data_IF_807177326954
#
_entry.id   IF_807177326954
#
_cell.length_a   1.000
_cell.length_b   1.000
_cell.length_c   1.000
_cell.angle_alpha   90.00
_cell.angle_beta   90.00
_cell.angle_gamma   90.00
#
_symmetry.space_group_name_H-M   'P 1'
#
loop_
_entity.id
_entity.type
_entity.pdbx_description
1 polymer ?
#
# COMPACT_ATOMS: atom_id res chain seq x y z
N UNK A 1 -14.56 1.69 -35.94
CA UNK A 1 -13.91 0.24 -36.45
C UNK A 1 -14.82 -0.45 -35.39
N UNK A 2 -16.07 -0.93 -35.70
CA UNK A 2 -16.89 -1.43 -34.57
C UNK A 2 -16.14 -2.63 -34.22
N UNK A 3 -15.42 -2.71 -33.07
CA UNK A 3 -15.00 -3.86 -32.25
C UNK A 3 -15.91 -4.33 -31.71
N UNK A 4 -16.51 -5.85 -31.90
CA UNK A 4 -17.50 -6.39 -31.13
C UNK A 4 -16.61 -6.47 -29.92
N UNK A 5 -17.62 -6.14 -28.86
CA UNK A 5 -17.44 -6.24 -27.63
C UNK A 5 -16.91 -8.25 -27.25
N UNK A 6 -15.51 -8.38 -27.36
CA UNK A 6 -15.40 -9.39 -27.21
C UNK A 6 -15.04 -9.54 -25.21
N UNK A 7 -15.94 -10.28 -25.02
CA UNK A 7 -15.99 -10.30 -23.23
C UNK A 7 -14.44 -10.76 -22.80
N UNK A 8 -13.47 -9.24 -22.70
CA UNK A 8 -12.27 -9.90 -21.64
C UNK A 8 -12.36 -10.36 -20.40
N UNK A 9 -11.61 -11.41 -19.76
CA UNK A 9 -11.37 -11.72 -18.72
C UNK A 9 -10.12 -11.77 -18.07
N UNK A 10 -9.73 -12.10 -17.07
CA UNK A 10 -8.61 -12.52 -16.31
C UNK A 10 -8.91 -13.47 -15.18
N UNK A 11 -7.52 -14.55 -15.22
CA UNK A 11 -7.64 -15.10 -14.06
C UNK A 11 -7.33 -14.82 -13.17
N UNK A 12 -7.89 -15.22 -12.33
CA UNK A 12 -7.21 -14.44 -10.76
C UNK A 12 -7.55 -15.61 -9.90
N UNK A 13 -6.23 -16.16 -9.09
CA UNK A 13 -6.05 -17.59 -7.92
C UNK A 13 -7.48 -17.24 -6.99
N UNK A 14 -7.81 -16.05 -6.48
CA UNK A 14 -8.18 -15.51 -5.20
C UNK A 14 -10.34 -15.61 -5.55
N UNK A 15 -10.24 -14.82 -7.16
CA UNK A 15 -11.58 -14.88 -7.61
C UNK A 15 -12.09 -15.39 -8.61
N UNK A 16 -11.12 -16.52 -8.95
CA UNK A 16 -11.46 -16.93 -10.38
C UNK A 16 -11.56 -16.04 -11.86
N UNK A 17 -12.36 -15.78 -12.55
CA UNK A 17 -12.49 -15.05 -13.49
C UNK A 17 -12.67 -13.47 -13.34
N UNK A 18 -12.05 -12.66 -13.85
CA UNK A 18 -12.15 -10.99 -13.07
C UNK A 18 -12.62 -10.90 -14.97
N UNK A 19 -14.02 -10.20 -15.00
CA UNK A 19 -14.60 -9.24 -16.15
C UNK A 19 -14.52 -8.13 -15.81
N UNK A 20 -13.98 -7.73 -17.31
CA UNK A 20 -13.89 -6.30 -17.32
C UNK A 20 -14.81 -5.37 -17.98
N UNK A 21 -14.94 -4.79 -17.17
CA UNK A 21 -17.14 -4.49 -17.85
C UNK A 21 -16.74 -3.21 -18.41
N UNK A 22 -15.87 -2.66 -19.00
CA UNK A 22 -16.13 -1.17 -20.32
C UNK A 22 -14.63 -1.51 -21.59
N UNK A 23 -14.70 -0.97 -22.34
CA UNK A 23 -13.58 -0.89 -23.32
C UNK A 23 -12.64 0.43 -22.66
N UNK A 24 -13.38 1.68 -21.80
CA UNK A 24 -12.57 2.37 -21.28
C UNK A 24 -11.38 1.57 -20.11
N UNK A 25 -11.79 0.60 -19.42
CA UNK A 25 -11.50 -0.02 -18.33
C UNK A 25 -10.38 -0.86 -19.06
N UNK A 26 -10.43 -1.49 -20.03
CA UNK A 26 -9.98 -2.00 -20.56
C UNK A 26 -8.43 -1.27 -20.91
N UNK A 27 -8.98 -0.38 -21.91
CA UNK A 27 -7.76 0.56 -22.45
C UNK A 27 -6.64 1.20 -21.26
N UNK A 28 -6.98 1.56 -20.38
CA UNK A 28 -6.43 1.98 -19.11
C UNK A 28 -5.89 0.71 -18.14
N UNK A 29 -6.46 -0.43 -18.33
CA UNK A 29 -5.70 -1.67 -17.85
C UNK A 29 -4.54 -2.08 -19.27
N UNK A 30 -4.66 -1.47 -20.07
CA UNK A 30 -3.14 -1.37 -21.43
C UNK A 30 -2.35 -0.70 -21.57
N UNK A 31 -2.67 0.64 -21.04
CA UNK A 31 -1.76 1.40 -20.97
C UNK A 31 -0.31 1.24 -19.94
N UNK A 32 1.05 1.81 -20.70
CA UNK A 32 1.97 1.47 -19.84
C UNK A 32 2.11 1.98 -18.39
N UNK A 33 1.43 3.00 -18.05
CA UNK A 33 1.41 3.24 -16.76
C UNK A 33 0.81 2.13 -15.92
N UNK A 34 -0.31 2.02 -15.94
CA UNK A 34 -0.84 0.76 -15.25
C UNK A 34 0.02 -0.90 -15.65
N UNK A 35 0.36 -1.28 -16.65
CA UNK A 35 0.86 -2.11 -17.13
C UNK A 35 2.33 -2.43 -15.88
N UNK A 36 2.76 -1.35 -15.66
CA UNK A 36 3.97 -1.38 -15.02
C UNK A 36 3.53 -1.97 -13.35
N UNK A 37 2.49 -2.06 -12.96
CA UNK A 37 2.16 -2.54 -11.90
C UNK A 37 2.23 -4.23 -11.61
N UNK A 38 2.79 -5.07 -12.63
CA UNK A 38 2.78 -6.01 -12.80
C UNK A 38 4.57 -6.51 -12.03
N UNK A 39 5.39 -4.99 -12.38
CA UNK A 39 6.28 -5.19 -11.80
C UNK A 39 6.95 -4.83 -10.51
N UNK A 40 5.78 -4.17 -9.97
CA UNK A 40 5.79 -3.35 -8.39
C UNK A 40 5.09 -5.07 -7.63
N UNK A 41 5.76 -5.64 -6.41
CA UNK A 41 5.42 -6.33 -5.01
C UNK A 41 4.14 -5.62 -4.52
N UNK A 42 3.15 -5.96 -3.70
CA UNK A 42 2.60 -5.72 -3.22
C UNK A 42 2.99 -5.38 -2.08
N UNK A 43 3.18 -5.99 -1.70
CA UNK A 43 3.95 -6.18 -0.05
C UNK A 43 5.67 -6.03 -0.06
N UNK A 44 6.12 -5.21 -0.39
CA UNK A 44 7.28 -4.75 -0.48
C UNK A 44 8.23 -6.04 -0.47
N UNK A 45 9.06 -6.29 0.51
CA UNK A 45 10.10 -6.93 1.04
C UNK A 45 9.41 -8.19 1.44
N UNK A 46 8.41 -8.64 1.67
CA UNK A 46 7.47 -9.15 2.70
C UNK A 46 7.99 -10.87 2.78
N UNK A 47 8.42 -10.79 1.09
CA UNK A 47 8.25 -12.32 0.23
C UNK A 47 9.95 -12.19 0.97
N UNK A 48 10.66 -11.74 1.75
CA UNK A 48 12.01 -12.20 2.83
C UNK A 48 11.60 -13.07 4.36
N UNK A 49 10.08 -12.69 4.53
CA UNK A 49 9.28 -13.56 5.29
C UNK A 49 8.86 -14.62 5.29
N UNK A 50 7.45 -14.32 4.17
CA UNK A 50 6.56 -14.88 3.76
C UNK A 50 6.99 -15.42 2.18
N UNK A 51 7.54 -16.47 1.76
CA UNK A 51 8.17 -16.78 0.51
C UNK A 51 7.01 -16.76 -0.69
N UNK A 52 6.08 -16.85 -0.14
CA UNK A 52 4.67 -16.75 -1.55
C UNK A 52 3.95 -15.50 -1.66
N UNK A 53 4.35 -14.43 -0.96
CA UNK A 53 4.52 -12.91 -0.90
C UNK A 53 4.66 -11.81 -2.41
N UNK A 54 4.78 -12.90 -3.55
CA UNK A 54 5.37 -12.12 -4.43
C UNK A 54 3.93 -11.83 -5.55
N UNK A 55 2.83 -11.57 -5.48
CA UNK A 55 1.92 -11.16 -5.92
C UNK A 55 1.91 -9.07 -6.11
N UNK A 56 1.23 -8.79 -7.11
CA UNK A 56 1.65 -7.69 -7.49
C UNK A 56 0.55 -6.69 -7.64
N UNK A 57 0.94 -5.09 -7.61
CA UNK A 57 -0.22 -4.39 -7.40
C UNK A 57 -1.19 -4.48 -8.50
N UNK A 58 -0.41 -5.33 -9.75
CA UNK A 58 -1.60 -5.26 -10.50
C UNK A 58 -2.80 -6.27 -10.35
N UNK A 59 -2.11 -7.27 -9.28
CA UNK A 59 -3.56 -8.32 -9.43
C UNK A 59 -4.29 -7.93 -8.06
N UNK A 60 -3.56 -6.88 -7.42
CA UNK A 60 -4.16 -6.20 -6.24
C UNK A 60 -5.62 -5.13 -6.98
N UNK A 61 -5.27 -4.30 -7.98
CA UNK A 61 -6.16 -3.30 -8.73
C UNK A 61 -7.23 -4.05 -9.48
N UNK A 62 -7.18 -5.08 -10.07
CA UNK A 62 -7.90 -6.32 -10.76
C UNK A 62 -8.88 -6.79 -9.70
N UNK A 63 -8.65 -7.20 -8.47
CA UNK A 63 -9.52 -7.75 -7.43
C UNK A 63 -10.14 -6.68 -6.89
N UNK A 64 -9.48 -5.59 -7.05
CA UNK A 64 -10.31 -4.54 -6.01
C UNK A 64 -11.16 -4.17 -6.93
N UNK A 65 -10.69 -3.89 -8.31
CA UNK A 65 -12.16 -3.57 -9.54
C UNK A 65 -13.12 -4.84 -9.43
N UNK A 66 -12.63 -6.30 -9.11
CA UNK A 66 -13.91 -7.16 -9.10
C UNK A 66 -14.30 -7.46 -7.68
N UNK A 67 -14.61 -6.57 -7.06
CA UNK A 67 -15.17 -6.07 -5.56
C UNK A 67 -16.37 -5.26 -5.74
N UNK A 68 -15.74 -3.83 -6.38
CA UNK A 68 -16.35 -2.81 -6.43
C UNK A 68 -17.22 -3.39 -7.96
N UNK A 69 -17.14 -3.96 -8.77
CA UNK A 69 -18.22 -4.71 -9.77
C UNK A 69 -19.41 -5.21 -8.90
N UNK A 70 -18.98 -5.73 -8.05
CA UNK A 70 -19.80 -6.70 -7.37
C UNK A 70 -20.71 -5.95 -6.29
N UNK A 71 -19.74 -5.14 -5.22
CA UNK A 71 -20.46 -3.72 -4.30
C UNK A 71 -21.79 -3.57 -5.61
N UNK A 72 -21.57 -2.57 -6.60
CA UNK A 72 -22.05 -1.49 -7.28
C UNK A 72 -23.36 -2.37 -7.48
N UNK A 73 -23.22 -3.54 -7.81
CA UNK A 73 -24.14 -4.44 -8.27
C UNK A 73 -25.32 -5.23 -7.22
N UNK A 74 -24.83 -5.32 -6.00
CA UNK A 74 -25.70 -5.51 -4.86
C UNK A 74 -26.28 -4.18 -4.38
N UNK A 75 -25.42 -2.79 -4.29
CA UNK A 75 -26.46 -1.49 -4.19
C UNK A 75 -27.50 -1.30 -4.88
N UNK A 76 -27.32 -1.60 -6.09
CA UNK A 76 -28.51 -1.18 -7.56
C UNK A 76 -29.45 -2.09 -7.40
N UNK A 77 -28.94 -3.24 -7.00
CA UNK A 77 -30.16 -4.51 -6.58
C UNK A 77 -30.86 -4.49 -5.32
N UNK A 78 -30.49 -3.51 -4.31
CA UNK A 78 -31.08 -2.87 -3.39
C UNK A 78 -31.66 -1.84 -3.11
N UNK A 79 -31.41 -1.15 -4.98
CA UNK A 79 -32.55 -0.06 -5.00
C UNK A 79 -31.74 1.32 -4.94
N UNK A 80 -30.57 0.97 -4.42
CA UNK A 80 -29.60 2.44 -5.02
C UNK A 80 -29.54 2.90 -6.42
N UNK A 81 -30.03 4.55 -6.76
CA UNK A 81 -29.93 4.63 -7.83
C UNK A 81 -28.03 5.30 -8.43
N UNK A 82 -27.99 4.39 -8.61
CA UNK A 82 -26.34 4.60 -9.64
C UNK A 82 -26.45 4.75 -10.75
N UNK A 83 -25.59 5.70 -11.61
CA UNK A 83 -25.94 5.85 -13.10
C UNK A 83 -24.14 4.92 -13.77
N UNK A 84 -24.88 4.64 -15.00
CA UNK A 84 -23.73 4.12 -16.01
C UNK A 84 -22.51 5.17 -16.07
N UNK A 85 -22.97 6.10 -15.76
CA UNK A 85 -21.63 7.56 -15.43
C UNK A 85 -20.76 7.01 -14.36
N UNK A 86 -21.56 7.12 -13.20
CA UNK A 86 -21.40 6.72 -12.00
C UNK A 86 -20.69 5.68 -11.41
N UNK A 87 -21.40 4.43 -12.10
CA UNK A 87 -20.70 3.07 -12.09
C UNK A 87 -19.26 3.00 -12.76
N UNK A 88 -19.01 3.48 -13.97
CA UNK A 88 -17.68 3.34 -14.82
C UNK A 88 -17.01 4.15 -13.99
N UNK A 89 -17.11 5.46 -13.59
CA UNK A 89 -16.12 6.26 -12.83
C UNK A 89 -15.49 5.77 -11.09
N UNK A 90 -16.44 4.93 -10.54
CA UNK A 90 -16.21 4.06 -9.67
C UNK A 90 -15.42 2.73 -9.95
N UNK A 91 -15.37 2.25 -11.25
CA UNK A 91 -13.95 1.19 -11.36
C UNK A 91 -13.36 2.11 -12.13
N UNK A 92 -13.04 3.33 -12.21
CA UNK A 92 -12.17 3.68 -13.09
C UNK A 92 -11.13 3.99 -11.53
N UNK A 93 -12.15 4.87 -10.06
CA UNK A 93 -11.32 5.12 -9.39
C UNK A 93 -10.33 4.41 -8.76
N UNK A 94 -11.53 2.87 -8.52
CA UNK A 94 -10.43 1.75 -7.80
C UNK A 94 -9.83 1.16 -8.85
N UNK A 95 -9.78 1.39 -9.89
CA UNK A 95 -8.71 -0.02 -10.77
C UNK A 95 -7.25 1.24 -10.79
N UNK A 96 -7.41 2.83 -10.70
CA UNK A 96 -6.19 3.31 -10.79
C UNK A 96 -5.73 3.96 -9.30
N UNK A 97 -6.75 3.26 -8.21
CA UNK A 97 -6.07 4.37 -6.53
C UNK A 97 -4.90 3.98 -6.38
N UNK A 98 -3.97 2.80 -6.55
CA UNK A 98 -3.03 2.32 -6.54
C UNK A 98 -1.65 2.71 -7.51
N UNK A 99 -1.79 3.15 -8.40
CA UNK A 99 -1.34 3.48 -9.41
C UNK A 99 0.07 4.10 -9.33
N UNK A 100 -0.19 5.09 -8.30
CA UNK A 100 1.21 6.21 -7.80
C UNK A 100 2.31 5.30 -7.34
N UNK A 101 1.88 4.24 -6.90
CA UNK A 101 2.83 3.23 -5.62
C UNK A 101 4.51 2.92 -6.95
N UNK A 102 5.19 3.31 -5.71
CA UNK A 102 6.91 2.92 -6.55
C UNK A 102 7.26 1.56 -6.12
N UNK A 103 8.66 1.20 -6.41
CA UNK A 103 9.23 0.02 -6.62
C UNK A 103 9.17 -0.41 -4.43
N UNK A 104 8.90 -1.75 -4.20
CA UNK A 104 9.30 -2.07 -2.52
C UNK A 104 8.28 -0.81 -1.73
N UNK A 105 7.14 -0.70 -2.86
CA UNK A 105 6.30 0.31 -1.84
C UNK A 105 6.61 1.76 -0.91
N UNK A 106 6.76 1.57 -0.29
CA UNK A 106 7.18 2.99 0.92
C UNK A 106 8.40 3.39 0.91
N UNK A 107 9.14 2.35 -0.23
CA UNK A 107 10.59 2.89 0.36
C UNK A 107 11.19 3.95 -0.77
N UNK A 108 10.56 4.22 -1.87
CA UNK A 108 10.73 4.94 -2.30
C UNK A 108 10.42 6.51 -1.85
N UNK A 109 8.90 6.42 -1.19
CA UNK A 109 8.50 7.67 -0.58
C UNK A 109 9.37 8.49 0.84
N UNK A 110 10.45 7.37 1.82
CA UNK A 110 10.98 7.90 2.43
C UNK A 110 12.32 7.69 2.07
N UNK A 111 12.79 7.55 0.81
CA UNK A 111 13.72 8.13 0.37
C UNK A 111 14.42 8.69 -0.65
N UNK A 112 13.91 8.26 -1.81
CA UNK A 112 13.93 9.65 -2.93
C UNK A 112 13.15 10.48 -3.34
N UNK A 113 11.76 10.54 -2.96
CA UNK A 113 10.64 11.09 -3.04
C UNK A 113 10.01 11.39 -1.24
N UNK A 114 10.81 12.16 -0.77
CA UNK A 114 9.90 12.36 0.26
C UNK A 114 9.63 13.68 0.48
N UNK A 115 8.19 13.28 1.57
CA UNK A 115 7.08 14.29 1.15
C UNK A 115 5.82 13.78 -0.04
N UNK A 116 6.20 13.47 -0.53
CA UNK A 116 5.15 12.58 -1.65
C UNK A 116 4.71 11.75 -1.71
N UNK A 117 3.31 11.29 -1.31
CA UNK A 117 2.62 10.15 -0.87
C UNK A 117 2.50 9.70 -2.52
N UNK A 118 2.12 8.40 -2.19
CA UNK A 118 1.66 7.52 -3.78
C UNK A 118 0.03 7.98 -3.59
N UNK A 119 -0.52 8.63 -3.07
CA UNK A 119 -2.15 8.59 -3.22
C UNK A 119 -2.27 9.70 -4.10
N UNK A 120 -1.08 11.12 -3.99
CA UNK A 120 -0.82 12.19 -4.50
C UNK A 120 -0.32 12.01 -6.39
N UNK A 121 0.68 11.06 -6.55
CA UNK A 121 1.11 10.38 -7.63
C UNK A 121 -0.02 9.63 -8.40
N UNK A 122 -0.73 9.13 -7.50
CA UNK A 122 -2.17 8.28 -8.31
C UNK A 122 -2.56 9.14 -8.99
N UNK A 123 -3.33 10.38 -7.90
CA UNK A 123 -3.99 11.60 -8.67
C UNK A 123 -3.15 12.43 -9.94
N UNK A 124 -2.03 12.37 -9.75
CA UNK A 124 -1.19 12.98 -11.00
C UNK A 124 -1.54 12.10 -12.49
N UNK A 125 -1.00 10.64 -11.93
CA UNK A 125 -1.20 9.80 -13.22
C UNK A 125 -2.65 10.05 -13.81
N UNK A 126 -3.56 10.22 -12.78
CA UNK A 126 -4.97 10.00 -12.94
C UNK A 126 -5.40 11.19 -13.89
N UNK A 127 -5.00 12.66 -13.34
CA UNK A 127 -4.91 13.42 -14.02
C UNK A 127 -4.26 13.70 -15.41
N UNK A 128 -3.19 12.97 -15.93
CA UNK A 128 -1.95 12.69 -16.94
C UNK A 128 -2.87 11.92 -18.49
N UNK A 129 -4.10 10.80 -17.38
CA UNK A 129 -4.90 9.68 -18.19
C UNK A 129 -6.09 10.70 -18.50
N UNK A 130 -6.35 11.51 -17.51
CA UNK A 130 -7.71 11.75 -17.95
C UNK A 130 -7.61 12.80 -19.46
N UNK A 131 -6.29 13.57 -19.53
CA UNK A 131 -6.01 14.43 -20.29
C UNK A 131 -5.95 13.88 -21.90
N UNK A 132 -5.62 12.41 -22.12
CA UNK A 132 -5.13 11.64 -22.84
C UNK A 132 -6.55 10.59 -23.33
N UNK A 133 -7.43 10.64 -21.98
CA UNK A 133 -8.47 10.32 -22.46
C UNK A 133 -9.45 11.11 -22.80
N UNK A 134 -9.04 12.36 -23.32
CA UNK A 134 -10.13 13.34 -23.59
C UNK A 134 -11.55 13.58 -22.78
N UNK A 135 -10.75 13.73 -21.04
CA UNK A 135 -11.72 14.08 -19.62
C UNK A 135 -13.14 13.11 -19.42
N UNK A 136 -12.64 11.63 -19.72
CA UNK A 136 -13.88 10.55 -19.66
C UNK A 136 -12.94 9.82 -17.97
N UNK A 137 -12.17 10.72 -17.71
CA UNK A 137 -11.78 10.10 -16.51
C UNK A 137 -12.17 11.18 -14.88
N UNK A 138 -12.56 12.43 -15.14
CA UNK A 138 -12.82 13.52 -14.32
C UNK A 138 -14.09 13.25 -13.16
N UNK A 139 -14.83 12.41 -13.24
CA UNK A 139 -15.94 11.95 -12.22
C UNK A 139 -15.05 11.02 -11.43
N UNK A 140 -14.27 10.23 -11.95
CA UNK A 140 -13.29 9.13 -11.40
C UNK A 140 -12.37 9.85 -10.20
N UNK A 141 -11.63 11.17 -10.86
CA UNK A 141 -11.07 11.47 -9.85
C UNK A 141 -11.56 12.59 -8.67
N UNK A 142 -12.75 13.04 -8.93
CA UNK A 142 -13.72 13.90 -7.88
C UNK A 142 -13.85 12.97 -6.72
N UNK A 143 -14.25 11.68 -7.59
CA UNK A 143 -14.86 10.35 -6.31
C UNK A 143 -13.67 10.21 -5.91
N UNK A 144 -12.55 9.76 -6.70
CA UNK A 144 -10.76 9.40 -5.49
C UNK A 144 -10.40 10.52 -4.87
N UNK A 145 -11.11 11.76 -4.58
CA UNK A 145 -10.35 12.87 -4.20
C UNK A 145 -11.41 12.93 -2.86
N UNK A 146 -12.76 12.18 -3.04
CA UNK A 146 -13.86 12.44 -1.95
C UNK A 146 -14.48 13.71 -1.84
N UNK A 147 -14.25 14.66 -3.04
CA UNK A 147 -15.03 15.70 -3.31
C UNK A 147 -16.33 15.34 -3.92
N UNK A 148 -17.01 13.89 -4.69
CA UNK A 148 -18.24 13.95 -4.90
C UNK A 148 -19.13 14.07 -3.78
N UNK A 149 -20.15 14.89 -3.94
CA UNK A 149 -21.53 15.09 -3.60
C UNK A 149 -22.45 13.89 -2.62
N UNK A 150 -22.40 12.72 -3.13
CA UNK A 150 -22.93 11.29 -2.92
C UNK A 150 -21.41 10.76 -1.87
N UNK A 151 -21.48 10.94 -0.66
CA UNK A 151 -20.17 10.07 0.46
C UNK A 151 -20.16 8.73 0.00
N UNK A 152 -20.98 8.01 -0.53
CA UNK A 152 -20.48 6.62 -0.31
C UNK A 152 -20.25 5.98 -1.56
N UNK A 153 -19.65 6.81 -2.48
CA UNK A 153 -18.75 6.63 -3.59
C UNK A 153 -16.95 6.42 -2.97
N UNK A 154 -17.01 7.74 -2.31
CA UNK A 154 -16.13 7.81 -1.63
C UNK A 154 -15.54 6.65 -0.73
N UNK A 155 -16.50 6.47 -0.26
CA UNK A 155 -16.40 5.42 1.18
C UNK A 155 -16.39 3.96 0.25
N UNK A 156 -16.66 3.70 -0.89
CA UNK A 156 -16.39 2.62 -1.38
C UNK A 156 -14.95 2.06 -1.54
N UNK A 157 -14.29 3.54 -2.02
CA UNK A 157 -13.17 3.57 -2.52
C UNK A 157 -11.84 3.23 -1.62
N UNK A 158 -12.03 4.34 -0.51
CA UNK A 158 -11.53 4.32 0.67
C UNK A 158 -12.20 4.53 1.59
N UNK A 159 -12.58 3.86 2.49
CA UNK A 159 -12.97 4.12 3.79
C UNK A 159 -12.47 2.96 4.34
N UNK A 160 -13.94 2.43 5.90
CA UNK A 160 -13.32 1.33 6.89
C UNK A 160 -13.74 0.22 6.08
N UNK A 161 -14.60 -0.42 5.18
CA UNK A 161 -15.26 -1.08 4.83
C UNK A 161 -15.10 -1.26 3.01
N UNK A 162 -13.76 -0.57 2.43
CA UNK A 162 -13.96 -0.10 1.00
C UNK A 162 -13.38 -1.26 0.36
N UNK A 163 -13.33 -1.29 -0.96
CA UNK A 163 -13.04 -2.52 -1.87
C UNK A 163 -11.39 -2.87 -1.89
N UNK A 164 -10.56 -1.98 -1.80
CA UNK A 164 -9.31 -1.80 -1.50
C UNK A 164 -9.04 -3.22 0.19
N UNK A 165 -9.69 -2.14 0.99
CA UNK A 165 -9.12 -3.34 2.31
C UNK A 165 -9.58 -4.36 2.29
N UNK A 166 -11.02 -4.95 1.11
CA UNK A 166 -11.51 -6.10 1.13
C UNK A 166 -10.83 -7.25 0.02
N UNK A 167 -10.10 -6.66 -0.75
CA UNK A 167 -8.84 -7.16 -1.66
C UNK A 167 -7.62 -7.70 -0.84
N UNK A 168 -6.57 -6.30 -0.23
CA UNK A 168 -5.66 -6.90 -0.14
C UNK A 168 -5.94 -7.98 0.69
N UNK A 169 -6.24 -7.76 2.04
CA UNK A 169 -6.70 -8.29 2.89
C UNK A 169 -6.57 -9.88 2.89
N UNK A 170 -7.48 -10.43 1.87
CA UNK A 170 -7.97 -11.77 1.47
C UNK A 170 -6.78 -11.85 0.69
N UNK A 171 -6.20 -11.04 -0.24
CA UNK A 171 -5.01 -11.43 -1.08
C UNK A 171 -3.84 -11.74 -0.29
N UNK A 172 -3.47 -10.99 0.38
CA UNK A 172 -2.47 -10.83 1.62
C UNK A 172 -2.06 -12.30 2.16
N UNK A 173 -3.41 -12.49 3.07
CA UNK A 173 -3.40 -13.63 3.84
C UNK A 173 -3.25 -15.20 3.01
N UNK A 174 -3.95 -15.20 1.60
CA UNK A 174 -3.59 -16.03 0.83
C UNK A 174 -2.08 -16.47 0.31
N UNK A 175 -1.18 -15.33 0.01
CA UNK A 175 -0.33 -15.41 -0.69
C UNK A 175 0.63 -15.64 0.44
N UNK A 176 0.61 -15.12 1.92
CA UNK A 176 1.48 -15.33 3.06
C UNK A 176 1.42 -16.31 3.50
N UNK A 177 0.44 -17.37 3.40
CA UNK A 177 -0.02 -18.31 4.10
C UNK A 177 -0.97 -18.21 5.78
N UNK A 178 -1.05 -16.82 5.93
CA UNK A 178 -1.52 -15.62 7.15
C UNK A 178 -3.11 -16.50 7.29
N UNK A 179 -4.19 -16.78 7.63
CA UNK A 179 -4.72 -17.44 7.69
C UNK A 179 -6.01 -16.46 8.70
N UNK A 180 -5.25 -15.68 9.55
CA UNK A 180 -6.44 -14.75 10.04
C UNK A 180 -6.64 -13.13 9.20
N UNK A 181 -6.28 -13.22 8.25
CA UNK A 181 -6.47 -12.71 7.43
C UNK A 181 -7.51 -12.67 6.41
N UNK A 182 -8.15 -14.32 6.48
CA UNK A 182 -8.87 -14.85 5.70
C UNK A 182 -10.42 -14.18 5.99
N UNK A 183 -10.96 -13.70 5.31
CA UNK A 183 -12.59 -12.67 5.31
C UNK A 183 -13.18 -13.21 4.20
N UNK A 184 -14.61 -13.07 4.70
CA UNK A 184 -15.59 -13.25 4.11
C UNK A 184 -15.69 -12.11 3.19
N UNK A 185 -15.31 -11.34 2.01
CA UNK A 185 -16.14 -10.16 1.00
C UNK A 185 -17.07 -9.97 0.73
N UNK A 186 -17.45 -11.25 0.31
CA UNK A 186 -18.88 -11.61 -0.60
C UNK A 186 -19.50 -11.53 0.02
N UNK A 187 -19.83 -11.69 1.69
CA UNK A 187 -20.91 -11.55 2.62
C UNK A 187 -21.03 -9.94 3.32
N UNK A 188 -19.40 -9.57 3.31
CA UNK A 188 -19.55 -8.07 3.81
C UNK A 188 -20.68 -7.42 2.52
N UNK A 189 -20.08 -7.60 1.70
CA UNK A 189 -20.23 -6.46 0.27
C UNK A 189 -22.23 -6.82 0.14
N UNK A 190 -22.40 -8.23 0.32
CA UNK A 190 -24.12 -8.38 0.25
C UNK A 190 -24.63 -7.98 1.52
N UNK A 191 -24.35 -7.02 2.49
CA UNK A 191 -24.68 -6.55 3.81
C UNK A 191 -24.59 -5.14 3.66
N UNK A 192 -24.00 -4.65 2.41
CA UNK A 192 -23.94 -3.36 2.13
C UNK A 192 -25.30 -2.57 1.68
N UNK A 193 -25.66 -1.51 2.31
CA UNK A 193 -26.58 -0.58 1.65
C UNK A 193 -26.13 0.98 1.46
N UNK A 194 -27.20 1.49 1.06
CA UNK A 194 -26.85 3.13 1.14
C UNK A 194 -28.38 3.77 1.71
N UNK A 195 -27.93 4.38 2.87
CA UNK A 195 -29.14 5.78 3.07
C UNK A 195 -28.57 7.11 3.52
N UNK A 196 -29.39 7.87 3.11
CA UNK A 196 -29.25 9.26 3.06
C UNK A 196 -27.51 9.74 2.45
N UNK A 197 -27.29 9.01 0.89
CA UNK A 197 -26.10 8.88 0.23
C UNK A 197 -24.85 8.27 0.65
N UNK A 198 -24.66 7.79 2.25
CA UNK A 198 -24.02 7.42 3.32
C UNK A 198 -23.88 5.91 3.14
N UNK A 199 -22.85 4.79 3.19
CA UNK A 199 -22.18 3.96 3.03
C UNK A 199 -22.71 3.27 4.40
N UNK A 200 -23.80 2.50 4.47
CA UNK A 200 -24.13 1.38 5.98
C UNK A 200 -24.37 0.16 5.46
N UNK A 201 -24.23 -0.76 6.63
CA UNK A 201 -24.44 -2.84 6.67
C UNK A 201 -25.77 -2.64 7.56
N UNK A 202 -26.12 -3.51 6.55
CA UNK A 202 -27.23 -3.98 7.24
C UNK A 202 -27.12 -4.74 8.66
N UNK A 203 -28.13 -4.85 9.79
CA UNK A 203 -27.58 -5.27 11.09
C UNK A 203 -27.04 -6.97 10.96
N UNK A 204 -27.59 -7.94 11.07
CA UNK A 204 -27.27 -8.79 9.99
C UNK A 204 -25.81 -8.97 9.57
N UNK A 205 -25.18 -8.17 8.99
CA UNK A 205 -23.75 -7.88 9.13
C UNK A 205 -22.82 -7.58 10.10
N UNK A 206 -23.32 -7.34 11.25
CA UNK A 206 -22.61 -7.04 12.50
C UNK A 206 -21.35 -7.88 12.31
N UNK A 207 -21.21 -9.17 12.54
CA UNK A 207 -20.23 -9.95 12.80
C UNK A 207 -19.51 -10.68 11.57
N UNK A 208 -19.64 -9.73 10.56
CA UNK A 208 -18.92 -10.01 9.41
C UNK A 208 -17.94 -8.61 9.45
N UNK A 209 -18.39 -7.28 10.15
CA UNK A 209 -17.62 -6.51 10.72
C UNK A 209 -16.89 -6.28 11.66
N UNK A 210 -16.90 -7.60 12.73
CA UNK A 210 -16.36 -7.96 13.58
C UNK A 210 -15.19 -8.62 13.15
N UNK A 211 -15.58 -9.59 12.62
CA UNK A 211 -14.53 -10.10 11.37
C UNK A 211 -13.37 -9.26 10.73
N UNK A 212 -14.08 -8.80 9.82
CA UNK A 212 -12.93 -8.22 9.31
C UNK A 212 -12.31 -6.99 9.83
N UNK A 213 -12.69 -6.34 10.98
CA UNK A 213 -11.88 -5.56 11.59
C UNK A 213 -10.80 -6.22 12.61
N UNK A 214 -11.17 -7.82 13.06
CA UNK A 214 -9.72 -8.24 13.90
C UNK A 214 -9.29 -8.99 12.38
N UNK A 215 -9.89 -9.25 11.87
CA UNK A 215 -8.66 -10.08 10.93
C UNK A 215 -7.73 -8.48 10.17
N UNK A 216 -7.90 -7.51 10.03
CA UNK A 216 -7.17 -7.01 9.50
C UNK A 216 -6.26 -6.19 10.48
N UNK A 217 -6.29 -6.16 11.84
CA UNK A 217 -5.67 -5.87 13.10
C UNK A 217 -4.49 -7.16 13.21
N UNK A 218 -5.32 -8.36 13.00
CA UNK A 218 -3.95 -9.02 13.15
C UNK A 218 -3.02 -9.34 12.03
N UNK A 219 -3.53 -8.97 10.83
CA UNK A 219 -2.74 -8.81 9.54
C UNK A 219 -1.39 -7.88 9.54
N UNK A 220 -2.27 -6.29 10.20
CA UNK A 220 -1.14 -5.47 10.74
C UNK A 220 -0.28 -6.00 11.43
N UNK A 221 -0.40 -6.69 12.63
CA UNK A 221 0.87 -6.93 13.43
C UNK A 221 1.48 -8.11 12.91
N UNK A 222 0.75 -9.37 12.36
CA UNK A 222 1.62 -10.47 12.12
C UNK A 222 2.33 -10.40 10.60
N UNK A 223 1.56 -9.25 9.75
CA UNK A 223 2.55 -9.45 8.50
C UNK A 223 2.70 -8.16 8.33
N UNK A 224 1.85 -6.82 7.87
CA UNK A 224 2.70 -5.29 7.69
C UNK A 224 3.79 -5.62 8.55
N UNK A 225 3.16 -5.29 10.07
CA UNK A 225 4.42 -5.01 10.89
C UNK A 225 5.36 -6.34 11.61
N UNK A 226 5.43 -6.84 10.59
CA UNK A 226 6.19 -7.99 11.25
C UNK A 226 8.13 -7.44 11.00
N UNK A 227 8.66 -7.63 12.48
CA UNK A 227 9.36 -7.37 12.96
C UNK A 227 10.65 -7.50 11.50
N UNK A 228 11.06 -8.52 10.97
CA UNK A 228 11.54 -8.83 9.56
C UNK A 228 11.81 -8.02 8.50
N UNK A 229 10.11 -7.69 8.50
CA UNK A 229 9.87 -6.93 7.48
C UNK A 229 9.85 -5.39 7.62
N UNK A 230 9.55 -5.35 8.48
CA UNK A 230 10.13 -3.77 9.09
C UNK A 230 11.63 -3.16 8.84
N UNK A 231 12.44 -4.24 9.78
CA UNK A 231 13.83 -4.37 9.14
C UNK A 231 14.33 -3.95 7.91
N UNK A 232 13.52 -5.06 6.85
CA UNK A 232 13.86 -4.57 5.22
C UNK A 232 13.87 -3.85 4.87
N UNK A 233 12.62 -3.25 4.84
CA UNK A 233 12.66 -1.79 4.44
C UNK A 233 12.96 -1.14 4.97
N UNK A 234 13.31 -0.78 5.91
CA UNK A 234 14.33 0.28 7.03
C UNK A 234 15.60 -0.02 6.05
N UNK A 235 16.46 -0.79 5.65
CA UNK A 235 17.73 -1.27 5.37
C UNK A 235 17.52 -0.94 4.01
N UNK A 236 16.39 -1.35 3.03
CA UNK A 236 16.69 -0.78 1.47
C UNK A 236 16.29 1.10 1.82
N UNK A 237 15.79 2.02 2.70
CA UNK A 237 15.56 3.19 2.51
C UNK A 237 16.84 3.30 3.03
N UNK A 238 17.79 2.62 3.95
CA UNK A 238 19.13 3.31 4.38
C UNK A 238 19.95 2.95 2.77
N UNK A 239 19.89 2.26 2.43
CA UNK A 239 21.09 1.74 0.79
C UNK A 239 20.92 3.17 -0.02
N UNK A 240 19.04 3.15 -0.39
CA UNK A 240 19.12 4.39 -1.52
C UNK A 240 19.25 5.88 -0.48
N UNK A 241 18.94 5.80 0.58
CA UNK A 241 19.78 7.19 1.20
C UNK A 241 21.47 7.51 1.05
N UNK A 242 21.96 6.55 0.99
CA UNK A 242 23.02 6.44 0.94
C UNK A 242 23.79 6.64 -0.44
N UNK A 243 23.09 5.97 -1.82
CA UNK A 243 22.94 5.84 -3.01
C UNK A 243 23.00 7.34 -3.72
N UNK A 244 21.84 8.04 -2.88
CA UNK A 244 21.53 9.11 -3.00
C UNK A 244 22.93 10.26 -2.69
N UNK A 245 23.22 9.92 -1.50
CA UNK A 245 24.53 10.88 -1.32
C UNK A 245 25.57 10.55 -1.62
N UNK A 246 26.48 9.43 -2.37
CA UNK A 246 26.95 9.02 -2.67
C UNK A 246 27.04 10.11 -4.73
N UNK A 247 25.92 9.72 -4.69
CA UNK A 247 25.22 10.07 -6.69
C UNK A 247 25.46 11.62 -6.60
N UNK A 248 25.17 12.52 -5.25
CA UNK A 248 24.96 13.75 -5.43
C UNK A 248 26.66 14.29 -5.25
N UNK A 249 27.23 13.48 -4.76
CA UNK A 249 28.80 13.55 -4.64
C UNK A 249 29.40 13.48 -5.90
N UNK A 250 29.01 12.95 -6.87
CA UNK A 250 29.65 12.37 -8.33
C UNK A 250 30.36 11.21 -8.00
N UNK A 251 29.93 10.44 -7.32
CA UNK A 251 30.40 8.95 -7.17
C UNK A 251 29.70 7.90 -8.12
N UNK A 252 30.56 7.44 -8.55
CA UNK A 252 30.09 6.72 -10.35
C UNK A 252 29.35 5.37 -9.44
N UNK A 253 27.76 5.48 -10.38
CA UNK A 253 27.12 4.01 -9.28
C UNK A 253 26.51 3.24 -10.75
N UNK A 254 26.41 2.40 -10.78
CA UNK A 254 25.65 1.21 -11.82
C UNK A 254 24.26 1.19 -11.46
N UNK A 255 23.28 1.89 -12.28
CA UNK A 255 21.91 1.85 -12.04
C UNK A 255 21.88 1.85 -13.14
N UNK A 256 19.97 2.25 -13.24
CA UNK A 256 19.14 2.40 -14.65
C UNK A 256 19.40 4.11 -14.85
N UNK A 257 18.72 4.52 -16.25
CA UNK A 257 18.79 5.44 -16.23
C UNK A 257 17.43 6.67 -15.32
N UNK A 258 16.74 5.56 -15.14
CA UNK A 258 15.49 6.41 -14.33
C UNK A 258 15.74 6.27 -12.93
N UNK A 259 16.75 5.41 -12.30
CA UNK A 259 17.15 5.43 -11.14
C UNK A 259 18.29 6.82 -10.90
N UNK A 260 18.70 6.71 -11.47
CA UNK A 260 20.00 8.46 -11.39
C UNK A 260 19.19 9.25 -11.29
N UNK A 261 18.38 8.84 -12.69
CA UNK A 261 17.29 10.31 -12.08
C UNK A 261 16.84 10.51 -10.65
N UNK A 262 16.58 10.08 -9.80
CA UNK A 262 15.93 10.31 -9.00
C UNK A 262 17.14 10.33 -7.75
N UNK A 263 18.03 9.61 -7.92
CA UNK A 263 19.30 9.66 -6.75
C UNK A 263 20.27 11.21 -7.06
N UNK A 264 20.09 11.71 -8.22
CA UNK A 264 20.49 13.42 -8.44
C UNK A 264 19.60 13.86 -8.33
N UNK A 265 18.58 14.29 -8.44
CA UNK A 265 17.39 15.18 -8.46
C UNK A 265 16.56 15.06 -7.20
N UNK A 266 16.57 16.46 -6.40
CA UNK A 266 15.72 16.71 -5.42
C UNK A 266 14.00 17.03 -6.04
N UNK A 267 13.13 16.22 -5.50
CA UNK A 267 11.86 16.48 -6.18
C UNK A 267 11.29 16.69 -4.77
N UNK A 268 10.22 17.82 -5.15
CA UNK A 268 9.01 18.56 -4.30
C UNK A 268 8.30 18.31 -4.52
N UNK A 269 6.69 17.98 -3.87
CA UNK A 269 5.56 17.79 -4.50
C UNK A 269 4.57 19.08 -5.08
N UNK A 270 5.67 20.18 -4.98
CA UNK A 270 5.02 21.34 -5.97
C UNK A 270 5.85 21.13 -7.25
N UNK A 271 6.29 20.78 -7.17
CA UNK A 271 7.89 20.07 -8.96
C UNK A 271 7.41 19.07 -9.03
N UNK A 272 6.42 18.44 -9.23
CA UNK A 272 5.96 17.31 -9.91
C UNK A 272 5.42 17.32 -11.18
N UNK A 273 6.21 17.16 -12.07
CA UNK A 273 5.84 17.77 -13.25
C UNK A 273 5.79 16.26 -14.22
N UNK A 274 4.80 16.75 -15.72
CA UNK A 274 4.85 15.45 -16.40
C UNK A 274 6.01 14.23 -16.53
N UNK A 275 7.01 15.56 -17.17
CA UNK A 275 8.51 14.55 -17.15
C UNK A 275 9.00 14.41 -16.20
N UNK A 276 8.85 14.32 -14.93
CA UNK A 276 9.50 13.63 -13.74
C UNK A 276 8.34 12.49 -13.34
N UNK A 277 6.69 12.37 -13.72
CA UNK A 277 5.96 11.14 -13.82
C UNK A 277 6.55 10.59 -14.43
N UNK A 278 7.03 10.97 -15.88
CA UNK A 278 7.16 9.80 -17.36
C UNK A 278 8.43 8.77 -16.58
N UNK A 279 9.72 9.34 -16.06
CA UNK A 279 10.68 9.09 -15.29
C UNK A 279 10.05 7.96 -14.44
N UNK A 280 9.15 8.44 -13.52
CA UNK A 280 8.83 7.59 -12.39
C UNK A 280 7.55 6.08 -12.91
N UNK A 281 7.22 6.88 -13.75
CA UNK A 281 6.38 5.74 -14.37
C UNK A 281 7.04 4.49 -15.43
N UNK A 282 8.48 4.21 -15.34
CA UNK A 282 9.45 3.50 -15.81
C UNK A 282 10.56 2.53 -14.82
N UNK A 283 10.12 2.97 -13.86
CA UNK A 283 10.60 2.72 -12.35
C UNK A 283 10.06 1.36 -11.84
N UNK A 284 10.18 0.33 -11.57
CA UNK A 284 10.05 -0.45 -11.25
C UNK A 284 10.85 -1.51 -9.83
N UNK A 285 10.71 -2.47 -9.25
CA UNK A 285 11.37 -3.54 -8.32
C UNK A 285 12.64 -3.79 -9.06
N UNK A 286 12.87 -4.39 -10.19
CA UNK A 286 13.26 -4.61 -10.88
C UNK A 286 14.70 -3.99 -11.29
N UNK A 287 14.67 -2.50 -10.92
CA UNK A 287 15.81 -1.51 -11.26
C UNK A 287 16.38 -1.28 -9.48
N UNK A 288 15.56 -1.67 -8.40
CA UNK A 288 16.34 -1.75 -7.54
C UNK A 288 17.33 -2.36 -7.23
N UNK A 289 16.30 -3.99 -7.42
CA UNK A 289 17.17 -5.49 -7.36
C UNK A 289 18.92 -5.49 -7.94
N UNK A 290 18.26 -4.95 -9.70
CA UNK A 290 19.80 -4.72 -10.00
C UNK A 290 21.03 -4.14 -9.81
N UNK A 291 20.25 -2.88 -9.35
CA UNK A 291 21.06 -1.67 -8.13
C UNK A 291 21.68 -2.57 -7.06
N UNK A 292 21.32 -3.05 -6.00
CA UNK A 292 21.53 -4.10 -5.34
C UNK A 292 22.55 -4.52 -5.48
N UNK A 293 22.44 -5.46 -6.47
CA UNK A 293 23.05 -6.71 -6.97
C UNK A 293 24.42 -6.09 -7.55
N UNK A 294 24.66 -4.67 -8.25
CA UNK A 294 25.80 -4.34 -8.85
C UNK A 294 26.66 -3.38 -7.37
N UNK A 295 25.76 -3.30 -6.52
CA UNK A 295 25.80 -1.83 -5.40
C UNK A 295 26.73 -3.09 -4.15
N UNK A 296 26.61 -4.31 -3.68
CA UNK A 296 27.37 -5.58 -2.81
C UNK A 296 28.53 -5.20 -3.09
N UNK A 297 29.41 -5.05 -4.31
CA UNK A 297 30.34 -4.77 -4.60
C UNK A 297 31.27 -3.44 -4.90
N UNK A 298 30.96 -2.34 -4.36
CA UNK A 298 30.90 -1.16 -4.15
C UNK A 298 31.92 -0.88 -3.27
N UNK A 299 32.57 0.20 -3.70
CA UNK A 299 34.28 0.48 -2.73
C UNK A 299 33.76 1.21 -1.59
N UNK A 300 32.44 2.00 -1.26
CA UNK A 300 31.80 2.41 -0.52
C UNK A 300 31.25 0.99 0.79
N UNK A 301 31.46 1.18 1.65
CA UNK A 301 32.04 -0.15 2.97
C UNK A 301 29.58 0.42 3.32
N UNK A 302 29.36 1.37 3.46
CA UNK A 302 27.87 1.24 3.79
C UNK A 302 26.94 0.48 2.36
N UNK A 303 27.19 1.37 1.40
CA UNK A 303 26.07 0.59 0.19
C UNK A 303 26.33 -0.64 0.31
N UNK A 304 27.83 -1.33 0.18
CA UNK A 304 27.99 -2.67 -0.32
C UNK A 304 27.35 -3.33 0.74
N UNK A 305 27.97 -3.35 2.29
CA UNK A 305 27.75 -4.03 3.33
C UNK A 305 26.10 -4.49 3.25
N UNK A 306 24.84 -2.88 3.24
CA UNK A 306 23.61 -3.26 2.97
C UNK A 306 23.29 -3.91 2.32
N UNK A 307 23.39 -3.66 0.85
CA UNK A 307 23.51 -4.22 -0.39
C UNK A 307 23.44 -5.81 -0.29
N UNK A 308 24.67 -6.46 0.04
CA UNK A 308 25.12 -7.79 0.27
C UNK A 308 23.85 -8.13 1.32
N UNK A 309 23.45 -7.72 2.28
CA UNK A 309 23.06 -8.13 3.22
C UNK A 309 21.27 -8.13 3.38
N UNK A 310 21.34 -7.32 2.34
CA UNK A 310 20.00 -8.01 2.02
C UNK A 310 19.69 -8.64 0.60
N UNK A 311 20.35 -8.71 -0.44
CA UNK A 311 20.39 -9.94 -1.27
C UNK A 311 20.86 -11.45 -0.44
N UNK A 312 21.61 -11.31 0.41
CA UNK A 312 21.84 -12.56 1.46
C UNK A 312 21.19 -12.66 2.40
N UNK A 313 20.12 -12.11 2.71
CA UNK A 313 19.07 -12.12 3.34
C UNK A 313 19.71 -12.14 5.28
N UNK A 314 20.41 -11.34 5.07
CA UNK A 314 21.48 -11.04 6.75
C UNK A 314 21.41 -9.71 6.97
N UNK A 315 19.97 -10.06 7.38
CA UNK A 315 19.07 -8.69 8.08
C UNK A 315 19.51 -8.35 9.33
N UNK A 316 19.15 -6.82 9.27
CA UNK A 316 19.91 -6.38 11.24
C UNK A 316 18.77 -6.89 12.04
N UNK A 317 19.31 -6.73 13.33
CA UNK A 317 18.64 -7.35 14.18
C UNK A 317 17.54 -6.40 14.78
N UNK A 318 16.31 -6.49 14.99
CA UNK A 318 15.21 -5.41 15.48
C UNK A 318 15.14 -5.75 17.07
N UNK A 319 15.28 -5.12 17.94
CA UNK A 319 15.19 -5.01 19.72
C UNK A 319 13.94 -4.16 19.57
N UNK A 320 12.50 -4.37 20.71
CA UNK A 320 11.78 -3.83 20.92
C UNK A 320 12.26 -2.72 22.59
N UNK A 321 11.61 -1.49 22.61
CA UNK A 321 12.04 -0.89 23.78
C UNK A 321 11.12 -0.19 24.23
N UNK A 322 11.05 0.27 25.78
CA UNK A 322 9.89 1.17 25.93
C UNK A 322 10.80 2.51 25.41
N UNK A 323 9.48 3.70 25.88
CA UNK A 323 9.42 4.72 25.35
C UNK A 323 10.43 5.53 25.86
N UNK A 324 10.84 5.11 27.11
CA UNK A 324 11.35 5.91 28.73
C UNK A 324 13.33 5.21 27.96
N UNK A 325 12.96 4.20 27.70
CA UNK A 325 14.86 3.58 27.51
C UNK A 325 15.29 3.66 26.36
N UNK A 326 14.59 3.68 25.54
CA UNK A 326 14.66 3.42 23.92
C UNK A 326 16.02 4.82 23.41
N UNK A 327 16.22 6.15 24.11
CA UNK A 327 16.99 6.55 23.91
C UNK A 327 18.68 6.46 23.95
N UNK A 328 18.69 5.97 25.51
CA UNK A 328 19.62 5.45 26.15
C UNK A 328 20.28 4.01 25.61
N UNK A 329 19.50 3.23 25.42
CA UNK A 329 19.84 2.47 24.91
C UNK A 329 20.28 2.66 22.69
N UNK A 330 19.75 3.02 22.56
CA UNK A 330 20.32 3.74 21.18
C UNK A 330 21.77 4.04 21.08
N UNK A 331 22.12 5.28 21.79
CA UNK A 331 23.62 5.57 22.27
C UNK A 331 24.82 4.72 22.72
N UNK A 332 23.98 3.69 23.50
CA UNK A 332 25.05 2.73 24.08
C UNK A 332 25.25 1.72 22.81
N UNK A 333 24.46 1.22 21.64
CA UNK A 333 24.32 0.52 20.80
C UNK A 333 25.19 0.70 19.81
N UNK A 334 24.85 2.50 19.24
CA UNK A 334 25.89 3.34 18.05
C UNK A 334 27.24 3.30 18.96
N UNK A 335 27.69 3.46 19.59
CA UNK A 335 28.89 3.62 20.52
C UNK A 335 29.72 2.08 20.28
N UNK A 336 28.98 1.11 20.87
CA UNK A 336 29.57 -0.29 20.29
C UNK A 336 29.67 -0.80 19.25
N UNK A 337 28.84 -0.42 18.56
CA UNK A 337 28.69 -0.43 16.74
C UNK A 337 29.70 0.41 16.10
N UNK A 338 30.02 1.50 15.95
CA UNK A 338 30.80 2.44 15.71
C UNK A 338 32.46 1.20 16.04
N UNK A 339 32.42 1.25 17.20
CA UNK A 339 34.06 0.60 17.47
C UNK A 339 34.55 -0.40 16.56
N UNK A 340 33.45 -1.74 16.75
CA UNK A 340 33.08 -2.50 15.99
C UNK A 340 33.48 -2.99 14.70
N UNK A 341 32.36 -2.47 13.99
CA UNK A 341 32.66 -1.74 12.23
C UNK A 341 33.66 -0.79 11.95
N UNK A 342 34.13 -0.35 12.78
CA UNK A 342 35.22 1.08 12.54
C UNK A 342 34.78 1.59 11.75
N UNK A 343 33.41 2.61 12.12
CA UNK A 343 32.59 3.30 11.14
C UNK A 343 32.57 4.80 12.06
N UNK A 344 32.56 6.27 11.18
CA UNK A 344 32.36 7.32 11.65
C UNK A 344 30.84 7.35 11.92
N UNK A 345 30.56 8.95 12.78
CA UNK A 345 29.43 9.39 13.20
C UNK A 345 28.05 9.24 11.81
N UNK A 346 28.71 9.35 10.33
CA UNK A 346 28.05 9.82 9.39
C UNK A 346 27.59 8.11 9.17
N UNK A 347 28.28 7.39 8.99
CA UNK A 347 28.01 5.98 8.42
C UNK A 347 27.72 5.10 9.64
N UNK A 348 27.41 5.33 11.17
CA UNK A 348 26.90 4.10 12.14
C UNK A 348 25.30 4.79 12.24
N UNK A 349 24.40 5.50 11.57
CA UNK A 349 22.96 5.60 11.09
C UNK A 349 23.02 4.98 10.40
N UNK A 350 23.25 4.33 9.39
CA UNK A 350 22.49 3.65 8.31
C UNK A 350 23.08 2.23 8.91
N UNK A 351 23.39 1.69 10.25
CA UNK A 351 23.17 0.34 10.61
C UNK A 351 22.64 0.33 12.06
N UNK A 352 22.48 1.40 12.60
CA UNK A 352 22.26 1.51 14.24
C UNK A 352 21.31 2.59 13.98
N UNK A 353 20.09 2.18 14.59
CA UNK A 353 18.58 3.50 13.81
C UNK A 353 17.50 3.00 14.92
N UNK A 354 16.70 3.59 15.10
CA UNK A 354 15.31 3.42 16.16
C UNK A 354 14.42 3.99 15.21
N UNK A 355 13.12 3.63 15.31
CA UNK A 355 11.95 3.48 15.01
C UNK A 355 10.31 3.37 15.78
N UNK A 356 9.58 3.63 14.70
CA UNK A 356 8.13 3.50 15.88
C UNK A 356 7.57 2.84 14.76
N UNK A 357 6.78 1.49 15.33
CA UNK A 357 5.54 0.99 14.91
C UNK A 357 4.44 1.30 15.35
N UNK A 358 3.01 1.81 14.94
CA UNK A 358 1.84 1.72 15.41
C UNK A 358 0.71 1.48 14.38
N UNK A 359 -0.18 0.81 14.94
CA UNK A 359 -1.58 0.67 14.46
C UNK A 359 -2.92 1.30 15.14
N UNK A 360 -3.89 1.32 14.96
CA UNK A 360 -5.14 1.42 15.09
C UNK A 360 -6.06 0.55 14.50
N UNK A 361 -6.88 -0.19 15.27
CA UNK A 361 -7.40 -1.39 14.17
C UNK A 361 -9.12 -0.42 13.72
N UNK A 362 -9.56 0.08 14.67
CA UNK A 362 -10.38 1.09 13.87
C UNK A 362 -10.64 1.99 14.69
N UNK A 363 -11.22 3.11 13.52
CA UNK A 363 -11.14 4.97 13.40
C UNK A 363 -12.48 4.97 13.48
N UNK A 364 -12.79 5.37 14.75
CA UNK A 364 -14.75 5.47 14.96
C UNK A 364 -14.82 6.97 14.90
N UNK A 365 -13.83 7.71 15.15
CA UNK A 365 -14.26 8.99 15.21
C UNK A 365 -14.06 9.63 13.85
N UNK A 366 -13.24 9.30 13.21
CA UNK A 366 -13.43 10.22 11.74
C UNK A 366 -13.82 9.54 10.63
N UNK A 367 -14.27 8.25 10.69
CA UNK A 367 -14.81 6.74 9.83
C UNK A 367 -16.17 5.97 10.51
N UNK A 368 -16.80 6.27 11.36
CA UNK A 368 -17.66 5.77 11.55
C UNK A 368 -18.69 4.51 11.14
N UNK A 369 -18.60 3.29 11.27
CA UNK A 369 -19.43 2.34 10.43
C UNK A 369 -20.63 2.65 10.61
N UNK A 370 -21.68 2.81 10.02
CA UNK A 370 -22.84 2.73 10.16
C UNK A 370 -23.63 1.76 9.98
N UNK A 371 -24.75 1.13 11.23
CA UNK A 371 -25.31 -0.23 10.71
C UNK A 371 -26.94 0.01 10.69
N UNK A 372 -27.54 -0.17 9.84
CA UNK A 372 -28.68 -0.36 9.63
C UNK A 372 -29.92 -1.06 10.15
N UNK A 373 -30.53 -1.29 10.42
CA UNK A 373 -31.51 -1.86 11.27
C UNK A 373 -33.04 -2.04 10.89
N UNK A 374 -33.53 -2.99 11.01
CA UNK A 374 -34.91 -3.57 10.44
C UNK A 374 -35.57 -2.63 10.40
N UNK A 375 -35.93 -1.82 11.42
CA UNK A 375 -36.78 -0.72 11.45
C UNK A 375 -36.50 0.83 10.87
N UNK A 376 -35.64 0.46 10.09
CA UNK A 376 -35.09 1.49 8.86
C UNK A 376 -33.84 2.82 9.85
N UNK A 377 -33.70 2.56 10.80
CA UNK A 377 -32.89 3.81 12.04
C UNK A 377 -31.38 2.97 11.72
N UNK A 378 -30.46 3.95 11.85
CA UNK A 378 -29.09 3.72 11.61
C UNK A 378 -28.42 4.12 13.12
N UNK A 379 -27.51 2.80 13.40
CA UNK A 379 -26.61 3.57 14.93
C UNK A 379 -25.52 3.68 14.51
N UNK A 380 -24.31 3.59 15.43
CA UNK A 380 -22.49 3.23 14.80
C UNK A 380 -22.58 1.97 15.32
N UNK A 381 -21.89 1.22 14.85
CA UNK A 381 -20.73 -0.16 15.51
C UNK A 381 -20.72 -0.42 16.39
N UNK A 382 -20.16 0.77 16.96
CA UNK A 382 -20.04 0.66 18.65
C UNK A 382 -21.16 0.69 19.76
N UNK A 383 -22.21 0.88 19.20
CA UNK A 383 -23.28 0.91 20.18
C UNK A 383 -24.26 -0.30 19.76
N UNK A 384 -23.95 -0.97 18.38
CA UNK A 384 -24.63 -1.94 18.25
C UNK A 384 -23.94 -3.60 18.08
N UNK A 385 -22.49 -3.13 18.31
CA UNK A 385 -21.73 -4.53 18.61
C UNK A 385 -22.00 -5.14 20.25
N UNK A 386 -22.17 -6.39 20.03
CA UNK A 386 -22.15 -7.17 21.39
C UNK A 386 -21.19 -7.67 21.76
N UNK A 387 -20.48 -8.66 20.75
CA UNK A 387 -19.53 -9.45 21.14
C UNK A 387 -17.95 -8.84 20.93
N UNK A 388 -17.64 -8.02 20.27
CA UNK A 388 -16.38 -7.59 19.88
C UNK A 388 -16.20 -6.45 21.10
N UNK A 389 -15.19 -6.52 21.77
CA UNK A 389 -14.89 -5.06 22.28
C UNK A 389 -14.41 -4.33 21.09
N UNK A 390 -15.31 -3.89 20.30
CA UNK A 390 -15.20 -2.99 19.22
C UNK A 390 -14.20 -1.44 19.57
N UNK A 391 -14.74 -0.79 21.11
CA UNK A 391 -13.47 0.06 21.55
C UNK A 391 -12.37 -0.46 21.84
N UNK A 392 -11.86 -1.50 22.07
CA UNK A 392 -10.56 -2.20 22.40
C UNK A 392 -9.89 -2.28 20.76
N UNK A 393 -10.11 -2.15 19.74
CA UNK A 393 -9.91 -1.71 18.55
C UNK A 393 -9.60 -0.67 18.05
N UNK A 394 -9.87 0.56 18.64
CA UNK A 394 -10.14 1.92 18.42
C UNK A 394 -8.52 2.63 19.38
N UNK A 395 -7.88 1.79 20.25
CA UNK A 395 -6.81 1.95 20.54
C UNK A 395 -5.74 1.87 20.17
N UNK A 396 -4.76 2.88 19.99
CA UNK A 396 -3.34 2.77 19.26
C UNK A 396 -2.86 2.25 20.07
N UNK A 397 -1.80 1.14 19.39
CA UNK A 397 -0.84 0.34 19.86
C UNK A 397 0.26 0.99 19.25
N UNK A 398 1.13 1.69 19.88
CA UNK A 398 2.59 1.68 19.63
C UNK A 398 3.81 0.81 20.03
N UNK A 399 4.90 0.37 19.74
CA UNK A 399 5.81 0.11 19.83
C UNK A 399 7.44 0.47 19.20
N UNK A 400 8.25 1.21 19.93
CA UNK A 400 9.47 1.16 19.58
C UNK A 400 10.84 0.44 19.68
N UNK A 401 11.61 0.76 18.59
CA UNK A 401 12.33 -0.42 18.31
C UNK A 401 13.83 0.33 18.18
N UNK A 402 15.02 -0.71 18.42
CA UNK A 402 16.01 -0.32 17.31
C UNK A 402 16.66 -1.76 16.53
N UNK A 403 16.85 -1.28 15.38
CA UNK A 403 17.88 -1.98 14.59
C UNK A 403 19.17 -1.36 14.66
N UNK A 404 19.66 -2.70 14.57
CA UNK A 404 21.61 -2.83 15.11
C UNK A 404 21.92 -3.77 14.10
N UNK A 405 23.07 -4.39 13.62
CA UNK A 405 24.52 -5.79 13.10
C UNK A 405 23.64 -6.51 14.10
N UNK A 406 23.28 -7.77 13.71
CA UNK A 406 24.03 -8.76 15.00
C UNK A 406 25.30 -9.24 15.00
N UNK A 407 25.67 -9.34 16.38
CA UNK A 407 27.06 -9.91 16.61
C UNK A 407 27.39 -11.52 16.37
N UNK A 408 28.21 -11.59 15.43
CA UNK A 408 28.63 -12.63 15.19
C UNK A 408 29.61 -13.41 16.56
N UNK A 409 28.46 -14.24 16.82
CA UNK A 409 29.30 -15.04 18.05
C UNK A 409 30.23 -15.62 17.68
#
# INVERSE_FOLDING_TARGET
MNTKNKLKIFNDPIYGFITIPSTLIFDLIAHPYFQRLRRITQMGLSYLVYPGAHHTRFHHALGSLHLMQKAVRILKFKGTLISKEEENALYVAILLHDIGHGPFSHAIEHSLLEGVSHEFISLRFMEILNDEFNGQLSLAITMFKGDYERPFFGQLISGQLDMDRSDYLKRDSFYTGVSEGNINSERLISMMNVVSDELVIEEKGIYSIEKFLSARRLMYWQVYLHKTGVVAENMIINVLKRAKMLSQSNAPLFVSPELDFFLKTEIHPSKLTKAILENFSELDDNDLVSALKSWKNHPDFVLSNLSKRLLDRQLLKIEFYSKHDIKSALEKIKTKFKIHLNLDDTEIPFFVFDGVISNTGYDSEKHPISILHKNGKTSNLNQSSELLNVKGLTKKVTQYYICSPKVML
#
